data_IF_656886862981
#
_entry.id   IF_656886862981
#
_cell.length_a   1.000
_cell.length_b   1.000
_cell.length_c   1.000
_cell.angle_alpha   90.00
_cell.angle_beta   90.00
_cell.angle_gamma   90.00
#
_symmetry.space_group_name_H-M   'P 1'
#
loop_
_entity.id
_entity.type
_entity.pdbx_description
1 polymer ?
#
# COMPACT_ATOMS: atom_id res chain seq x y z
N UNK A 1 15.38 21.35 -8.25
CA UNK A 1 14.96 20.21 -8.86
C UNK A 1 14.14 19.00 -8.97
N UNK A 2 12.97 18.88 -9.90
CA UNK A 2 11.70 18.76 -9.84
C UNK A 2 11.88 16.65 -9.40
N UNK A 3 11.39 16.92 -8.08
CA UNK A 3 11.52 15.48 -7.74
C UNK A 3 10.53 14.23 -8.20
N UNK A 4 10.96 13.55 -9.22
CA UNK A 4 10.03 12.87 -10.34
C UNK A 4 8.84 12.44 -9.30
N UNK A 5 7.48 12.32 -9.16
CA UNK A 5 6.55 11.24 -8.63
C UNK A 5 6.53 9.89 -9.05
N UNK A 6 6.45 8.81 -8.35
CA UNK A 6 6.79 7.43 -8.64
C UNK A 6 6.33 7.10 -9.11
N UNK A 7 6.19 5.87 -9.92
CA UNK A 7 4.45 5.35 -10.45
C UNK A 7 3.98 4.41 -10.14
N UNK A 8 2.56 4.73 -9.83
CA UNK A 8 1.63 3.71 -8.88
C UNK A 8 1.74 2.72 -9.80
N UNK A 9 2.02 1.22 -9.08
CA UNK A 9 1.21 0.03 -8.72
C UNK A 9 -0.31 -0.13 -8.66
N UNK A 10 -1.35 -0.73 -9.54
CA UNK A 10 -2.44 -0.42 -9.55
C UNK A 10 -3.11 -1.84 -8.14
N UNK A 11 -2.21 -2.68 -8.40
CA UNK A 11 -2.24 -3.99 -7.47
C UNK A 11 -1.35 -4.73 -6.88
N UNK A 12 -0.33 -3.91 -5.52
CA UNK A 12 0.75 -4.24 -5.34
C UNK A 12 0.36 -5.31 -4.31
N UNK A 13 1.37 -6.70 -4.67
CA UNK A 13 1.33 -7.71 -3.43
C UNK A 13 1.16 -7.48 -1.89
N UNK A 14 -0.14 -7.37 -1.36
CA UNK A 14 0.10 -7.17 0.49
C UNK A 14 1.03 -7.60 1.16
N UNK A 15 1.84 -8.52 0.91
CA UNK A 15 3.11 -9.03 1.75
C UNK A 15 3.97 -8.53 1.51
N UNK A 16 4.88 -8.53 2.80
CA UNK A 16 5.95 -7.65 3.31
C UNK A 16 6.33 -8.97 3.89
N UNK A 17 7.45 -9.56 3.84
CA UNK A 17 8.77 -10.30 4.83
C UNK A 17 9.61 -9.63 5.03
N UNK A 18 10.10 -8.35 4.62
CA UNK A 18 11.13 -7.35 4.83
C UNK A 18 11.21 -6.31 5.02
N UNK A 19 12.05 -5.08 5.43
CA UNK A 19 11.46 -4.14 5.54
C UNK A 19 11.80 -3.28 4.01
N UNK A 20 12.24 -3.87 3.05
CA UNK A 20 12.42 -3.36 1.67
C UNK A 20 10.92 -3.50 1.29
N UNK A 21 10.13 -4.27 1.41
CA UNK A 21 8.48 -5.11 1.41
C UNK A 21 7.70 -3.94 1.81
N UNK A 22 7.79 -3.62 2.98
CA UNK A 22 7.27 -3.02 3.53
C UNK A 22 7.55 -1.71 3.46
N UNK A 23 8.70 -0.74 2.68
CA UNK A 23 9.21 0.40 2.08
C UNK A 23 8.28 0.67 0.72
N UNK A 24 8.40 -0.56 0.04
CA UNK A 24 8.01 -0.30 -1.21
C UNK A 24 6.50 -0.35 -1.29
N UNK A 25 5.59 -0.90 -0.36
CA UNK A 25 4.33 -0.59 0.02
C UNK A 25 3.86 1.15 0.38
N UNK A 26 4.46 1.40 1.42
CA UNK A 26 4.08 2.40 1.76
C UNK A 26 4.47 3.77 0.74
N UNK A 27 5.65 3.09 -0.19
CA UNK A 27 6.02 4.19 -1.42
C UNK A 27 5.00 3.94 -2.27
N UNK A 28 4.29 2.72 -2.86
CA UNK A 28 3.29 2.57 -3.69
C UNK A 28 2.14 3.64 -3.40
N UNK A 29 1.75 3.28 -1.76
CA UNK A 29 0.44 4.06 -1.36
C UNK A 29 0.77 5.58 -1.65
N UNK A 30 2.01 6.01 -1.08
CA UNK A 30 2.05 7.60 -1.84
C UNK A 30 2.55 7.58 -3.56
N UNK A 31 2.96 7.06 -4.01
CA UNK A 31 2.35 7.13 -5.30
C UNK A 31 1.16 7.00 -6.05
N UNK A 32 -0.04 6.25 -5.27
CA UNK A 32 -1.41 6.27 -5.68
C UNK A 32 -2.01 7.81 -5.14
N UNK A 33 -1.37 8.48 -4.28
CA UNK A 33 -2.26 9.78 -3.89
C UNK A 33 -1.40 10.74 -4.65
N UNK A 34 -0.83 10.51 -5.47
CA UNK A 34 0.57 10.91 -6.55
C UNK A 34 1.13 12.49 -5.34
N UNK A 35 1.48 12.33 -4.17
CA UNK A 35 2.54 13.00 -3.16
C UNK A 35 4.28 13.03 -3.62
N UNK A 36 4.19 14.34 -3.73
CA UNK A 36 5.80 14.34 -3.57
C UNK A 36 6.56 13.90 -2.06
N UNK A 37 7.47 13.32 -1.81
CA UNK A 37 7.68 12.61 -0.62
C UNK A 37 7.90 13.97 0.40
N UNK A 38 8.28 15.27 0.12
CA UNK A 38 8.33 16.43 0.73
C UNK A 38 6.86 16.78 1.68
N UNK A 39 5.72 16.61 0.60
CA UNK A 39 4.58 16.75 0.86
C UNK A 39 3.65 16.30 1.87
N UNK A 40 4.12 14.97 1.63
CA UNK A 40 3.62 13.89 2.23
C UNK A 40 3.94 13.62 3.49
N UNK A 41 5.73 13.73 3.63
CA UNK A 41 6.21 14.13 5.02
C UNK A 41 5.76 14.95 5.93
N UNK A 42 5.02 16.48 5.38
CA UNK A 42 4.49 17.48 5.87
C UNK A 42 3.09 17.04 6.49
N UNK A 43 1.87 16.28 5.96
CA UNK A 43 1.17 15.75 5.85
C UNK A 43 0.85 15.13 7.06
N UNK A 44 1.66 13.74 6.99
CA UNK A 44 2.02 13.11 8.41
C UNK A 44 2.73 13.60 9.10
N UNK A 45 3.08 14.39 9.57
CA UNK A 45 3.99 15.02 10.23
C UNK A 45 5.20 13.79 10.68
N UNK A 46 5.62 13.91 9.64
CA UNK A 46 7.18 12.99 9.92
C UNK A 46 8.12 13.78 9.24
N UNK A 47 9.39 13.86 9.48
CA UNK A 47 9.89 14.04 8.60
C UNK A 47 10.38 13.40 7.29
N UNK A 48 11.10 14.70 6.57
CA UNK A 48 10.93 13.95 5.04
C UNK A 48 11.87 12.64 4.80
N UNK A 49 13.48 12.61 5.77
CA UNK A 49 14.12 11.83 6.16
C UNK A 49 13.73 10.06 6.67
N UNK A 50 12.47 10.71 7.72
CA UNK A 50 11.54 9.16 8.33
C UNK A 50 11.20 8.68 6.92
N UNK A 51 10.45 9.41 6.16
CA UNK A 51 10.24 8.59 5.00
C UNK A 51 10.46 8.21 4.22
N UNK A 52 11.65 8.96 3.97
CA UNK A 52 12.26 8.80 2.59
C UNK A 52 13.11 7.09 3.42
N UNK A 53 13.57 7.28 4.53
CA UNK A 53 14.45 6.25 5.00
C UNK A 53 13.30 4.72 5.26
N UNK A 54 12.03 5.14 5.34
CA UNK A 54 11.05 4.09 5.29
C UNK A 54 10.85 3.63 3.89
N UNK A 55 10.59 4.49 3.20
CA UNK A 55 9.89 3.58 1.71
C UNK A 55 11.76 3.16 0.92
N UNK A 56 12.33 3.52 1.55
CA UNK A 56 13.65 2.60 0.87
C UNK A 56 14.28 1.25 1.94
N UNK A 57 13.04 1.12 2.56
CA UNK A 57 13.74 -0.02 3.79
C UNK A 57 14.45 -0.21 4.65
N UNK A 58 14.90 0.90 4.83
CA UNK A 58 15.91 1.43 5.96
C UNK A 58 15.04 1.57 7.14
N UNK A 59 15.43 1.29 8.80
CA UNK A 59 15.12 0.96 9.91
C UNK A 59 14.76 2.63 10.40
N UNK A 60 13.47 2.36 10.82
CA UNK A 60 12.41 3.51 11.36
C UNK A 60 12.19 3.19 12.97
N UNK A 61 11.68 4.08 13.75
CA UNK A 61 11.35 3.84 14.86
C UNK A 61 9.73 3.47 14.99
N UNK A 62 8.75 2.24 15.78
CA UNK A 62 8.12 1.80 15.32
C UNK A 62 6.75 2.95 15.35
N UNK A 63 6.78 3.83 16.33
CA UNK A 63 6.10 4.92 16.31
C UNK A 63 5.87 6.20 15.46
N UNK A 64 6.84 6.02 14.37
CA UNK A 64 6.75 6.72 12.83
C UNK A 64 6.26 5.65 12.04
N UNK A 65 6.44 4.82 11.95
CA UNK A 65 6.11 3.40 11.03
C UNK A 65 4.35 3.35 11.26
N UNK A 66 4.06 3.08 12.14
CA UNK A 66 2.10 3.09 12.66
C UNK A 66 1.73 4.63 12.43
N UNK A 67 2.55 5.87 12.47
CA UNK A 67 2.09 7.24 12.04
C UNK A 67 2.11 7.24 10.83
N UNK A 68 3.08 6.95 9.99
CA UNK A 68 2.64 6.78 8.23
C UNK A 68 1.79 5.75 8.12
N UNK A 69 1.74 4.20 8.29
CA UNK A 69 0.81 3.80 8.08
C UNK A 69 -0.50 4.18 8.18
N UNK A 70 -0.96 4.75 9.25
CA UNK A 70 -2.05 5.76 9.56
C UNK A 70 -2.34 6.41 8.70
N UNK A 71 -1.82 7.97 8.25
CA UNK A 71 -1.80 8.59 7.66
C UNK A 71 -2.05 8.65 6.20
N UNK A 72 -1.82 7.19 5.89
CA UNK A 72 -1.73 6.70 4.42
C UNK A 72 -3.18 5.36 3.98
N UNK A 73 -3.55 5.43 5.26
CA UNK A 73 -4.33 4.35 5.35
C UNK A 73 -4.31 3.02 5.34
N UNK A 74 -3.28 2.48 5.32
CA UNK A 74 -2.59 1.29 5.73
C UNK A 74 -2.62 0.79 7.21
N UNK A 75 -2.55 -0.58 7.00
CA UNK A 75 -2.62 -1.52 8.33
C UNK A 75 -2.13 -2.86 8.26
N UNK A 76 -1.56 -3.24 9.38
CA UNK A 76 -0.54 -4.16 9.57
C UNK A 76 -1.42 -5.42 10.29
N UNK A 77 -0.99 -6.31 9.75
CA UNK A 77 -1.68 -7.90 9.91
C UNK A 77 -0.55 -8.71 10.22
N UNK A 78 -0.90 -9.66 11.48
CA UNK A 78 -0.35 -10.69 11.76
C UNK A 78 -0.32 -11.35 11.89
N UNK A 79 -0.05 -12.43 11.33
CA UNK A 79 -0.89 -13.94 11.49
C UNK A 79 1.11 -14.85 11.12
N UNK A 80 0.69 -16.02 11.50
CA UNK A 80 1.44 -17.28 11.45
C UNK A 80 1.70 -17.60 10.04
N UNK A 81 3.16 -17.32 9.99
CA UNK A 81 4.09 -17.92 8.49
C UNK A 81 3.28 -19.14 7.36
N UNK A 82 2.82 -20.12 8.04
CA UNK A 82 2.01 -21.32 7.61
C UNK A 82 0.68 -20.53 6.70
N UNK A 83 0.11 -19.32 7.62
CA UNK A 83 -1.02 -18.49 7.13
C UNK A 83 -1.07 -17.90 5.95
N UNK A 84 0.39 -17.24 6.03
CA UNK A 84 0.18 -16.31 4.94
C UNK A 84 0.00 -16.54 3.32
N UNK A 85 -0.05 -17.82 2.77
CA UNK A 85 -0.65 -17.93 1.55
C UNK A 85 -1.85 -18.10 1.07
N UNK A 86 -2.90 -18.50 2.32
CA UNK A 86 -4.44 -17.88 2.81
C UNK A 86 -4.24 -16.60 3.32
N UNK A 87 -3.68 -16.09 3.69
CA UNK A 87 -4.21 -14.38 3.92
C UNK A 87 -3.89 -13.84 2.60
N UNK A 88 -2.76 -13.85 2.19
CA UNK A 88 -2.49 -13.32 0.79
C UNK A 88 -3.77 -13.79 -0.58
N UNK A 89 -4.36 -14.78 -0.47
CA UNK A 89 -4.98 -15.08 -1.21
C UNK A 89 -6.31 -14.35 -0.98
N UNK A 90 -6.89 -14.53 -0.05
CA UNK A 90 -7.75 -14.06 0.55
C UNK A 90 -8.13 -12.63 -0.06
N UNK A 91 -6.76 -11.98 0.61
CA UNK A 91 -6.97 -10.12 -0.25
C UNK A 91 -6.48 -9.70 -1.51
N UNK A 92 -6.66 -10.53 -2.22
CA UNK A 92 -6.33 -10.86 -3.94
C UNK A 92 -7.97 -11.07 -3.96
N UNK A 93 -8.51 -11.70 -3.68
CA UNK A 93 -9.73 -12.02 -4.04
C UNK A 93 -10.66 -11.18 -3.88
N UNK A 94 -10.38 -10.57 -2.18
CA UNK A 94 -11.12 -9.14 -2.03
C UNK A 94 -11.15 -8.22 -3.09
N UNK A 95 -9.50 -8.10 -3.61
CA UNK A 95 -9.50 -6.66 -4.41
C UNK A 95 -10.02 -7.25 -5.42
N UNK A 96 -9.95 -8.10 -6.47
CA UNK A 96 -10.53 -8.61 -7.76
C UNK A 96 -12.51 -8.19 -7.59
N UNK A 97 -12.60 -8.45 -6.45
CA UNK A 97 -14.15 -8.25 -6.44
C UNK A 97 -14.45 -6.90 -6.53
N UNK A 98 -13.54 -6.14 -5.88
CA UNK A 98 -13.75 -4.22 -5.24
C UNK A 98 -13.34 -3.93 -7.24
N UNK A 99 -12.48 -4.21 -7.79
CA UNK A 99 -12.06 -3.80 -8.76
C UNK A 99 -13.19 -4.40 -10.17
N UNK A 100 -13.95 -5.21 -10.33
CA UNK A 100 -15.17 -5.61 -11.07
C UNK A 100 -16.08 -4.69 -11.19
N UNK A 101 -16.28 -4.09 -12.33
CA UNK A 101 -17.89 -3.28 -12.48
C UNK A 101 -18.92 -3.16 -11.81
N UNK A 102 -19.90 -2.63 -11.24
CA UNK A 102 -21.29 -3.53 -10.82
C UNK A 102 -21.77 -3.05 -12.31
N UNK A 103 -22.17 -4.01 -12.94
CA UNK A 103 -22.92 -4.88 -13.83
C UNK A 103 -22.73 -5.07 -14.93
N UNK A 104 -22.78 -6.70 -15.29
CA UNK A 104 -22.45 -7.41 -16.15
C UNK A 104 -23.36 -8.98 -15.77
N UNK A 105 -23.73 -8.97 -15.17
CA UNK A 105 -25.72 -9.48 -15.13
C UNK A 105 -26.07 -9.39 -16.50
N UNK A 106 -25.79 -9.91 -17.33
CA UNK A 106 -26.82 -9.51 -18.81
C UNK A 106 -27.75 -10.38 -18.68
N UNK A 107 -29.21 -9.98 -18.65
CA UNK A 107 -30.62 -10.87 -19.01
C UNK A 107 -30.38 -11.72 -20.13
N UNK A 108 -31.17 -12.82 -19.34
CA UNK A 108 -31.36 -13.84 -20.77
C UNK A 108 -32.49 -13.11 -21.61
N UNK A 109 -32.10 -12.61 -22.47
CA UNK A 109 -33.01 -12.46 -23.77
C UNK A 109 -33.65 -13.85 -24.42
N UNK A 110 -34.52 -13.97 -23.67
CA UNK A 110 -35.64 -15.16 -24.66
C UNK A 110 -35.90 -14.11 -25.38
N UNK A 111 -36.97 -14.87 -26.59
CA UNK A 111 -37.76 -16.09 -26.52
C UNK A 111 -37.37 -17.70 -27.55
#
# INVERSE_FOLDING_TARGET
MARTLPQPIAAPDPFAPDLAALGALVRNRRAQNQMRIDDAADMLGVSKDVLSRLENGRAVSLDKLFKVLDGFGLNLLVVPKRDVPVARNALRDTATVRAAPPGSSGLPEGP
#
